data_IF_598400332968
#
_entry.id   IF_598400332968
#
_cell.length_a   1.000
_cell.length_b   1.000
_cell.length_c   1.000
_cell.angle_alpha   90.00
_cell.angle_beta   90.00
_cell.angle_gamma   90.00
#
_symmetry.space_group_name_H-M   'P 1'
#
loop_
_entity.id
_entity.type
_entity.pdbx_description
1 polymer ?
#
# COMPACT_ATOMS: atom_id res chain seq x y z
N UNK A 1 33.02 1.59 -58.03
CA UNK A 1 32.28 0.19 -57.47
C UNK A 1 33.15 -0.09 -56.08
N UNK A 2 32.41 0.39 -54.98
CA UNK A 2 32.86 0.63 -53.62
C UNK A 2 31.48 0.12 -52.60
N UNK A 3 31.78 -1.37 -52.21
CA UNK A 3 30.81 -1.94 -51.48
C UNK A 3 30.75 -1.18 -50.11
N UNK A 4 29.41 -1.02 -49.91
CA UNK A 4 29.36 -0.60 -47.86
C UNK A 4 28.93 -1.86 -47.75
N UNK A 5 30.02 -2.07 -46.63
CA UNK A 5 29.18 -3.16 -45.66
C UNK A 5 28.42 -2.35 -44.47
N UNK A 6 27.04 -3.18 -44.95
CA UNK A 6 25.84 -2.39 -43.50
C UNK A 6 26.42 -3.11 -42.27
N UNK A 7 26.94 -3.27 -40.87
CA UNK A 7 26.62 -3.89 -39.88
C UNK A 7 25.70 -3.34 -38.86
N UNK A 8 24.61 -3.87 -39.15
CA UNK A 8 23.21 -4.02 -38.12
C UNK A 8 23.61 -4.42 -36.94
N UNK A 9 23.81 -3.97 -35.89
CA UNK A 9 23.65 -4.20 -34.51
C UNK A 9 22.73 -4.05 -33.90
N UNK A 10 21.92 -5.76 -34.13
CA UNK A 10 20.64 -6.03 -33.55
C UNK A 10 20.70 -6.37 -31.87
N UNK A 11 20.32 -5.11 -31.25
CA UNK A 11 21.00 -4.95 -29.83
C UNK A 11 19.63 -5.07 -29.24
N UNK A 12 18.76 -6.23 -29.41
CA UNK A 12 18.35 -6.78 -28.65
C UNK A 12 18.57 -7.09 -26.64
N UNK A 13 18.20 -5.65 -26.09
CA UNK A 13 17.94 -5.74 -25.01
C UNK A 13 17.31 -6.45 -24.31
N UNK A 14 17.65 -7.62 -23.74
CA UNK A 14 16.64 -8.40 -22.90
C UNK A 14 16.11 -7.53 -21.67
N UNK A 15 15.27 -7.09 -21.48
CA UNK A 15 14.60 -6.70 -20.28
C UNK A 15 15.06 -8.00 -19.14
N UNK A 16 15.40 -7.19 -18.13
CA UNK A 16 15.55 -8.22 -17.21
C UNK A 16 14.26 -8.60 -16.53
N UNK A 17 14.39 -9.92 -16.21
CA UNK A 17 13.24 -10.40 -15.89
C UNK A 17 12.71 -9.83 -14.45
N UNK A 18 11.30 -9.16 -14.32
CA UNK A 18 10.78 -8.40 -13.15
C UNK A 18 11.03 -9.43 -12.07
N UNK A 19 11.50 -8.55 -10.93
CA UNK A 19 11.45 -9.73 -9.47
C UNK A 19 9.96 -10.04 -8.92
N UNK A 20 10.13 -10.89 -8.54
CA UNK A 20 8.81 -11.60 -8.11
C UNK A 20 7.64 -10.67 -7.35
N UNK A 21 7.07 -10.10 -7.51
CA UNK A 21 6.28 -9.16 -6.94
C UNK A 21 5.63 -9.86 -5.16
N UNK A 22 5.71 -8.94 -4.09
CA UNK A 22 5.66 -9.13 -3.06
C UNK A 22 4.38 -10.05 -2.42
N UNK A 23 3.41 -10.03 -3.87
CA UNK A 23 2.39 -11.18 -3.77
C UNK A 23 2.78 -12.37 -3.89
N UNK A 24 3.75 -12.56 -5.08
CA UNK A 24 3.99 -13.69 -6.08
C UNK A 24 4.81 -14.53 -4.16
N UNK A 25 5.88 -13.65 -3.27
CA UNK A 25 6.85 -14.06 -2.47
C UNK A 25 6.00 -14.13 -1.55
N UNK A 26 4.59 -13.74 -1.12
CA UNK A 26 3.78 -13.67 -0.11
C UNK A 26 3.07 -15.25 -0.24
N UNK A 27 2.53 -15.30 -1.33
CA UNK A 27 1.65 -16.78 -1.40
C UNK A 27 2.84 -18.31 -1.71
N UNK A 28 4.06 -17.44 -1.66
CA UNK A 28 5.18 -18.95 -2.03
C UNK A 28 5.33 -19.15 -0.56
N UNK A 29 5.47 -18.19 0.34
CA UNK A 29 5.76 -18.00 1.64
C UNK A 29 4.27 -18.76 2.74
N UNK A 30 3.06 -18.20 2.09
CA UNK A 30 1.88 -18.98 3.01
C UNK A 30 1.73 -20.40 2.29
N UNK A 31 2.35 -20.70 0.83
CA UNK A 31 2.01 -22.75 0.43
C UNK A 31 3.60 -23.65 1.29
N UNK A 32 4.34 -22.77 1.76
CA UNK A 32 5.23 -23.12 2.24
C UNK A 32 6.72 -23.60 1.86
N UNK A 33 6.10 -23.16 0.37
CA UNK A 33 7.66 -23.29 -0.37
C UNK A 33 8.38 -21.91 -0.55
N UNK A 34 8.43 -20.87 0.18
CA UNK A 34 9.44 -19.89 0.07
C UNK A 34 10.85 -20.52 0.61
N UNK A 35 11.80 -20.02 -0.25
CA UNK A 35 13.37 -20.02 -0.15
C UNK A 35 13.73 -18.42 0.17
N UNK A 36 14.00 -18.37 1.68
CA UNK A 36 14.62 -17.08 2.31
C UNK A 36 15.93 -16.78 1.19
N UNK A 37 16.58 -17.79 0.91
CA UNK A 37 17.89 -17.54 0.31
C UNK A 37 17.72 -17.44 -1.53
N UNK A 38 16.35 -17.65 -1.62
CA UNK A 38 16.58 -17.34 -3.31
C UNK A 38 16.24 -16.05 -3.74
N UNK A 39 15.62 -15.09 -2.63
CA UNK A 39 15.32 -13.79 -2.64
C UNK A 39 16.56 -12.50 -3.18
N UNK A 40 17.14 -13.07 -4.18
CA UNK A 40 18.39 -12.00 -3.91
C UNK A 40 17.82 -10.05 -4.20
N UNK A 41 17.93 -9.48 -3.26
CA UNK A 41 17.92 -8.03 -3.34
C UNK A 41 18.68 -7.45 -4.02
N UNK A 42 18.58 -6.94 -5.19
CA UNK A 42 19.28 -6.31 -5.86
C UNK A 42 18.79 -4.48 -5.68
N UNK A 43 19.51 -4.04 -5.01
CA UNK A 43 19.59 -2.53 -5.18
C UNK A 43 19.14 -1.42 -6.18
N UNK A 44 19.64 -2.17 -7.29
CA UNK A 44 20.22 -1.39 -8.66
C UNK A 44 18.80 -1.84 -9.39
N UNK A 45 18.31 -2.64 -9.11
CA UNK A 45 16.47 -3.42 -9.55
C UNK A 45 15.91 -2.53 -9.59
N UNK A 46 16.36 -1.61 -8.24
CA UNK A 46 15.06 -0.52 -8.35
C UNK A 46 15.22 0.47 -8.46
N UNK A 47 14.75 0.77 -10.11
CA UNK A 47 14.48 2.12 -11.16
C UNK A 47 14.19 2.94 -10.05
N UNK A 48 15.43 3.36 -9.47
CA UNK A 48 15.26 4.56 -8.36
C UNK A 48 15.95 5.59 -9.56
N UNK A 49 15.00 6.53 -10.49
CA UNK A 49 15.48 7.76 -11.60
C UNK A 49 15.33 8.78 -10.65
N UNK A 50 16.49 9.46 -9.98
CA UNK A 50 16.60 10.89 -9.33
C UNK A 50 15.97 11.48 -10.15
N UNK A 51 15.95 11.93 -11.30
CA UNK A 51 15.31 13.13 -12.48
C UNK A 51 14.39 12.36 -12.76
N UNK A 52 13.49 11.48 -12.55
CA UNK A 52 11.73 11.52 -12.25
C UNK A 52 11.01 12.66 -12.17
N UNK A 53 11.05 13.47 -12.88
CA UNK A 53 9.97 14.79 -12.88
C UNK A 53 9.06 13.98 -12.35
N UNK A 54 8.07 14.80 -10.62
CA UNK A 54 6.99 14.28 -10.10
C UNK A 54 5.65 14.68 -11.36
N UNK A 55 4.81 13.44 -10.94
CA UNK A 55 3.95 13.73 -11.60
C UNK A 55 3.03 15.15 -11.48
N UNK A 56 2.10 15.43 -12.37
CA UNK A 56 1.43 16.82 -11.97
C UNK A 56 0.03 16.25 -10.88
N UNK A 57 -0.45 16.78 -9.81
CA UNK A 57 -1.59 16.66 -9.21
C UNK A 57 -3.04 16.22 -9.90
N UNK A 58 -2.90 16.41 -11.28
CA UNK A 58 -3.76 16.49 -12.55
C UNK A 58 -4.09 14.66 -12.18
N UNK A 59 -2.79 14.09 -12.62
CA UNK A 59 -2.47 12.93 -12.90
C UNK A 59 -2.69 11.66 -11.70
N UNK A 60 -2.26 12.48 -10.94
CA UNK A 60 -2.58 11.56 -9.67
C UNK A 60 -4.13 11.30 -9.26
N UNK A 61 -5.16 12.95 -9.67
CA UNK A 61 -6.24 12.83 -8.80
C UNK A 61 -7.12 11.96 -10.44
N UNK A 62 -6.71 12.17 -11.19
CA UNK A 62 -7.58 11.30 -12.51
C UNK A 62 -7.39 9.92 -12.46
N UNK A 63 -6.32 9.26 -11.90
CA UNK A 63 -6.23 7.86 -11.17
C UNK A 63 -7.13 7.64 -10.00
N UNK A 64 -6.93 8.26 -9.17
CA UNK A 64 -8.17 7.75 -8.19
C UNK A 64 -10.10 7.57 -8.30
N UNK A 65 -10.95 6.96 -7.70
CA UNK A 65 -11.80 7.02 -7.77
C UNK A 65 -12.29 8.32 -7.30
N UNK A 66 -13.84 8.68 -7.71
CA UNK A 66 -14.37 9.84 -7.26
C UNK A 66 -14.63 10.44 -5.79
N UNK A 67 -14.67 9.31 -4.95
CA UNK A 67 -15.30 9.85 -3.46
C UNK A 67 -13.73 9.93 -2.80
N UNK A 68 -12.45 8.94 -3.24
CA UNK A 68 -11.01 9.42 -2.57
C UNK A 68 -10.66 11.05 -3.05
N UNK A 69 -10.78 11.45 -4.08
CA UNK A 69 -10.44 12.40 -4.97
C UNK A 69 -11.30 13.97 -4.66
N UNK A 70 -12.54 13.67 -4.10
CA UNK A 70 -13.81 14.53 -3.56
C UNK A 70 -12.73 14.41 -1.66
N UNK A 71 -12.48 13.49 -1.17
CA UNK A 71 -11.84 13.60 0.14
C UNK A 71 -10.23 14.01 0.26
N UNK A 72 -9.37 13.73 -0.97
CA UNK A 72 -8.25 14.75 -0.85
C UNK A 72 -8.52 16.33 -1.31
N UNK A 73 -9.38 16.59 -1.75
CA UNK A 73 -9.29 18.08 -2.28
C UNK A 73 -10.19 18.03 -0.93
N UNK A 74 -10.84 18.11 -0.59
CA UNK A 74 -11.46 18.30 0.39
C UNK A 74 -10.59 19.15 1.82
N UNK A 75 -10.16 17.55 2.01
CA UNK A 75 -8.83 17.48 3.11
C UNK A 75 -7.48 18.43 3.20
N UNK A 76 -7.26 18.27 1.68
CA UNK A 76 -6.00 19.42 1.40
C UNK A 76 -5.67 20.74 0.87
N UNK A 77 -7.00 20.80 0.39
CA UNK A 77 -6.92 22.07 -0.68
C UNK A 77 -6.39 23.42 0.03
N UNK A 78 -6.77 23.93 1.45
CA UNK A 78 -6.38 24.76 2.13
C UNK A 78 -5.07 24.89 2.05
N UNK A 79 -4.07 23.59 1.58
CA UNK A 79 -2.82 23.59 2.08
C UNK A 79 -1.99 23.79 1.08
N UNK A 80 -2.86 23.98 0.06
CA UNK A 80 -1.87 23.95 -1.75
C UNK A 80 -0.84 24.85 -1.58
N UNK A 81 -1.21 26.07 -1.19
CA UNK A 81 0.47 26.96 -1.14
C UNK A 81 1.51 26.41 -0.16
N UNK A 82 1.55 25.58 0.80
CA UNK A 82 2.27 25.42 1.36
C UNK A 82 3.29 24.36 1.02
N UNK A 83 2.18 23.48 0.22
CA UNK A 83 3.38 22.13 -0.36
C UNK A 83 3.62 22.11 -1.82
N UNK A 84 3.09 23.34 -2.64
CA UNK A 84 3.32 23.64 -3.66
C UNK A 84 2.68 22.58 -4.94
N UNK A 85 1.16 22.60 -4.10
CA UNK A 85 0.08 21.58 -4.91
C UNK A 85 -0.46 20.57 -3.30
N UNK A 86 -1.28 20.26 -4.18
CA UNK A 86 -2.74 19.60 -3.63
C UNK A 86 -1.49 17.78 -2.73
N UNK A 87 -1.03 17.81 -3.78
CA UNK A 87 0.42 16.28 -2.92
C UNK A 87 1.48 16.58 -2.99
N UNK A 88 2.24 16.59 -2.13
CA UNK A 88 3.87 16.26 -1.72
C UNK A 88 4.50 15.18 -2.63
N UNK A 89 5.79 16.09 -2.92
CA UNK A 89 6.25 15.08 -3.77
C UNK A 89 7.05 13.18 -3.95
N UNK A 90 6.73 12.80 -2.22
CA UNK A 90 6.51 11.30 -2.19
C UNK A 90 5.15 11.01 -2.63
N UNK A 91 4.15 11.46 -2.60
CA UNK A 91 3.13 11.22 -2.53
C UNK A 91 2.49 11.57 -4.61
N UNK A 92 2.88 12.60 -5.26
CA UNK A 92 2.68 12.58 -6.66
C UNK A 92 3.63 11.30 -7.28
N UNK A 93 5.11 10.82 -6.64
CA UNK A 93 5.94 9.53 -7.26
C UNK A 93 5.10 8.39 -6.25
N UNK A 94 4.50 7.99 -5.42
CA UNK A 94 4.08 6.33 -4.71
C UNK A 94 2.94 6.58 -5.64
N UNK A 95 1.62 7.10 -5.36
CA UNK A 95 0.39 7.06 -5.14
C UNK A 95 0.20 6.28 -6.96
N UNK A 96 0.27 6.64 -7.79
CA UNK A 96 0.22 6.32 -9.31
C UNK A 96 1.00 5.03 -9.45
N UNK A 97 1.87 4.69 -8.87
CA UNK A 97 2.99 3.30 -9.23
C UNK A 97 2.25 2.54 -8.44
N UNK A 98 1.84 2.65 -6.96
CA UNK A 98 0.82 1.86 -6.28
C UNK A 98 -0.75 1.79 -7.14
N UNK A 99 -1.17 2.53 -7.61
CA UNK A 99 -2.48 1.99 -8.01
C UNK A 99 -1.86 1.79 -9.34
N UNK A 100 -0.72 1.13 -9.95
CA UNK A 100 -0.71 0.48 -11.45
C UNK A 100 -0.14 -0.94 -11.07
N UNK A 101 -0.35 -1.22 -9.68
CA UNK A 101 0.53 -2.09 -9.11
C UNK A 101 1.99 -2.15 -9.07
N UNK A 102 3.06 -1.50 -9.18
CA UNK A 102 4.34 -0.95 -9.31
C UNK A 102 4.28 -1.21 -7.72
N UNK A 103 5.89 -1.90 -7.71
CA UNK A 103 6.94 -2.15 -5.95
C UNK A 103 7.21 -0.87 -6.15
N UNK A 104 7.35 0.29 -5.02
CA UNK A 104 8.04 1.59 -5.27
C UNK A 104 8.54 1.92 -3.41
N UNK A 105 9.95 2.38 -3.96
CA UNK A 105 10.61 2.71 -2.51
C UNK A 105 10.31 3.99 -2.60
N UNK A 106 10.05 4.44 -1.20
CA UNK A 106 9.83 6.08 -0.78
C UNK A 106 10.79 6.22 0.40
N UNK A 107 11.96 7.38 -0.43
CA UNK A 107 12.64 7.37 0.62
C UNK A 107 12.56 9.38 0.60
N UNK A 108 11.83 9.66 1.78
CA UNK A 108 11.48 11.02 2.16
C UNK A 108 11.81 11.14 3.73
N UNK A 109 12.16 12.62 4.13
CA UNK A 109 11.95 13.04 5.44
C UNK A 109 10.50 12.73 6.82
N UNK A 110 10.83 12.73 7.46
CA UNK A 110 9.69 11.95 8.45
C UNK A 110 8.87 13.55 8.57
N UNK A 111 7.23 13.38 8.16
CA UNK A 111 6.16 14.33 8.40
C UNK A 111 6.22 14.30 6.51
N UNK A 112 6.60 14.44 5.73
CA UNK A 112 6.58 14.21 4.26
C UNK A 112 5.46 13.63 3.35
N UNK A 113 4.30 12.96 4.17
CA UNK A 113 3.74 12.20 3.89
C UNK A 113 3.17 11.01 3.49
N UNK A 114 4.60 10.12 3.79
CA UNK A 114 4.81 9.05 3.58
C UNK A 114 2.96 7.74 3.56
N UNK A 115 3.19 8.09 4.99
CA UNK A 115 2.10 7.05 5.01
C UNK A 115 0.86 6.96 4.14
N UNK A 116 0.19 8.83 3.68
CA UNK A 116 -0.47 8.94 2.85
C UNK A 116 -0.17 8.15 1.70
N UNK A 117 1.31 8.37 1.46
CA UNK A 117 1.76 7.96 -0.03
C UNK A 117 1.62 6.47 -0.18
N UNK A 118 1.49 5.80 0.57
CA UNK A 118 1.20 3.94 0.73
C UNK A 118 -0.07 3.38 0.93
N UNK A 119 -0.76 4.31 1.30
CA UNK A 119 -1.84 3.88 1.87
C UNK A 119 -3.72 4.59 0.98
N UNK A 120 -2.72 5.25 0.03
CA UNK A 120 -3.86 6.23 -0.66
C UNK A 120 -4.74 5.66 -1.73
N UNK A 121 -3.74 5.32 -2.30
CA UNK A 121 -4.06 4.13 -3.72
C UNK A 121 -4.54 2.97 -2.94
N UNK A 122 -4.03 1.88 -2.06
CA UNK A 122 -4.50 0.89 -1.19
C UNK A 122 -5.92 0.88 -0.50
N UNK A 123 -6.34 2.48 -0.29
CA UNK A 123 -7.75 2.56 0.51
C UNK A 123 -8.33 2.58 -0.66
N UNK A 124 -8.27 3.38 -1.89
CA UNK A 124 -8.65 3.63 -3.40
C UNK A 124 -9.48 2.24 -3.72
N UNK A 125 -8.61 1.38 -3.90
CA UNK A 125 -8.93 -0.35 -4.12
C UNK A 125 -9.63 -1.34 -3.04
N UNK A 126 -9.63 -0.58 -1.69
CA UNK A 126 -10.13 -1.58 -0.79
C UNK A 126 -11.74 -1.13 -1.05
N UNK A 127 -11.78 0.34 -1.00
CA UNK A 127 -13.37 1.17 -0.94
C UNK A 127 -14.05 0.75 -2.49
N UNK A 128 -13.10 0.83 -3.52
CA UNK A 128 -13.85 0.30 -4.49
C UNK A 128 -14.46 -1.31 -4.81
N UNK A 129 -13.77 -2.32 -4.40
CA UNK A 129 -14.48 -3.78 -3.42
C UNK A 129 -15.05 -4.08 -2.40
N UNK A 130 -15.05 -3.05 -1.61
CA UNK A 130 -16.30 -2.90 -0.71
C UNK A 130 -17.80 -2.57 -1.32
N UNK A 131 -17.26 -1.36 -1.99
CA UNK A 131 -18.86 -0.94 -2.93
C UNK A 131 -19.39 -2.19 -4.24
N UNK A 132 -18.41 -2.86 -4.45
CA UNK A 132 -18.63 -3.76 -5.28
C UNK A 132 -19.32 -5.40 -4.45
N UNK A 133 -19.02 -5.18 -3.36
CA UNK A 133 -19.51 -6.61 -2.66
C UNK A 133 -18.40 -7.55 -2.46
N UNK A 134 -17.38 -6.97 -3.32
CA UNK A 134 -15.86 -8.02 -2.96
C UNK A 134 -15.01 -8.21 -2.45
N UNK A 135 -15.28 -7.17 -1.12
CA UNK A 135 -14.69 -7.16 -0.33
C UNK A 135 -14.66 -8.45 1.20
N UNK A 136 -13.32 -9.20 1.43
CA UNK A 136 -14.08 -10.48 1.85
C UNK A 136 -13.56 -10.30 3.08
N UNK A 137 -13.80 -11.29 4.06
CA UNK A 137 -13.61 -11.39 5.46
C UNK A 137 -12.18 -11.74 5.78
N UNK A 138 -11.23 -10.99 5.35
CA UNK A 138 -9.29 -11.16 4.98
C UNK A 138 -8.83 -9.92 5.09
N UNK A 139 -7.57 -10.14 4.93
CA UNK A 139 -6.54 -9.50 5.18
C UNK A 139 -6.14 -8.96 3.60
N UNK A 140 -6.19 -7.67 3.24
CA UNK A 140 -5.43 -7.12 1.60
C UNK A 140 -4.65 -6.14 1.55
N UNK A 141 -4.45 -5.53 3.23
CA UNK A 141 -2.80 -5.05 3.38
C UNK A 141 -2.33 -5.26 4.66
N UNK A 142 -0.90 -5.58 4.51
CA UNK A 142 -0.50 -5.60 5.23
C UNK A 142 0.67 -4.40 5.65
N UNK A 143 0.73 -3.85 7.12
CA UNK A 143 1.75 -2.91 7.12
C UNK A 143 2.33 -3.40 8.60
N UNK A 144 4.28 -3.34 7.88
CA UNK A 144 5.12 -3.79 9.22
C UNK A 144 5.72 -2.35 9.49
N UNK A 145 5.64 -2.61 10.39
CA UNK A 145 6.55 -1.86 11.22
C UNK A 145 7.49 -2.14 12.22
N UNK A 146 8.46 -2.21 12.41
CA UNK A 146 9.27 -2.65 13.87
C UNK A 146 9.41 -2.20 15.18
N UNK A 147 8.23 -1.05 15.19
CA UNK A 147 8.22 -0.12 16.38
C UNK A 147 6.68 -0.05 16.82
N UNK A 148 5.97 -0.82 17.91
CA UNK A 148 4.87 -1.08 18.58
C UNK A 148 4.20 0.37 18.42
N UNK A 149 4.69 1.37 18.92
CA UNK A 149 4.21 2.85 18.96
C UNK A 149 3.87 3.26 17.78
N UNK A 150 4.53 3.07 16.23
CA UNK A 150 4.43 3.22 15.09
C UNK A 150 3.03 2.79 14.53
N UNK A 151 3.00 1.41 14.65
CA UNK A 151 1.28 1.21 14.72
C UNK A 151 0.30 1.61 15.27
N UNK A 152 0.52 2.24 16.86
CA UNK A 152 -0.59 2.86 17.02
C UNK A 152 -0.78 4.09 15.92
N UNK A 153 0.59 4.63 15.81
CA UNK A 153 0.28 5.86 15.44
C UNK A 153 -0.68 5.55 13.84
N UNK A 154 0.22 4.75 13.02
CA UNK A 154 -0.80 4.62 11.42
C UNK A 154 -2.42 4.36 11.94
N UNK A 155 -2.86 3.51 12.90
CA UNK A 155 -4.31 3.32 13.29
C UNK A 155 -4.58 4.67 13.00
N UNK A 156 -4.25 5.87 13.81
CA UNK A 156 -4.80 7.03 13.89
C UNK A 156 -4.35 7.86 12.64
N UNK A 157 -3.52 7.61 12.25
CA UNK A 157 -3.12 8.21 10.80
C UNK A 157 -4.25 7.53 9.69
N UNK A 158 -4.70 6.87 9.74
CA UNK A 158 -5.35 5.63 8.67
C UNK A 158 -7.38 6.28 9.31
N UNK A 159 -7.71 6.32 10.90
CA UNK A 159 -9.21 7.08 10.93
C UNK A 159 -9.47 7.60 10.13
N UNK A 160 -8.80 8.86 9.50
CA UNK A 160 -9.45 10.24 8.98
C UNK A 160 -9.67 9.55 7.48
N UNK A 161 -8.67 9.37 6.94
CA UNK A 161 -9.01 8.96 5.82
C UNK A 161 -10.15 7.50 5.40
N UNK A 162 -10.48 6.98 6.57
CA UNK A 162 -11.11 5.55 6.41
C UNK A 162 -12.30 6.69 6.70
N UNK A 163 -12.95 7.51 7.59
CA UNK A 163 -14.19 8.11 7.71
C UNK A 163 -14.44 9.10 7.06
N UNK A 164 -13.54 9.97 6.11
CA UNK A 164 -13.49 10.69 5.13
C UNK A 164 -13.56 10.14 3.90
N UNK A 165 -13.31 9.10 3.51
CA UNK A 165 -13.76 8.79 2.40
C UNK A 165 -15.25 8.27 2.09
N UNK A 166 -15.56 7.43 3.37
CA UNK A 166 -16.58 6.59 3.61
C UNK A 166 -17.67 7.71 3.77
N UNK A 167 -17.55 8.87 4.30
CA UNK A 167 -18.50 10.00 4.15
C UNK A 167 -18.56 10.69 2.80
N UNK A 168 -17.68 10.86 2.45
CA UNK A 168 -17.82 11.48 0.71
C UNK A 168 -18.77 9.80 -0.12
N UNK A 169 -18.36 8.97 0.22
CA UNK A 169 -19.45 7.38 -0.66
C UNK A 169 -21.24 7.95 0.15
N UNK A 170 -21.31 8.31 0.98
CA UNK A 170 -22.38 7.79 1.60
C UNK A 170 -22.93 9.43 1.41
N UNK A 171 -22.39 10.47 1.14
CA UNK A 171 -22.86 11.68 -0.02
C UNK A 171 -23.47 11.33 -1.14
N UNK A 172 -22.67 10.41 -1.59
CA UNK A 172 -22.62 10.09 -3.21
C UNK A 172 -24.12 9.18 -3.40
N UNK A 173 -24.33 8.38 -2.30
CA UNK A 173 -25.92 7.49 -2.55
C UNK A 173 -27.06 8.33 -1.64
N UNK A 174 -26.37 9.40 -1.46
CA UNK A 174 -28.23 10.52 -0.54
C UNK A 174 -27.82 9.98 0.60
N UNK A 175 -26.82 9.51 1.37
CA UNK A 175 -27.30 8.88 3.16
C UNK A 175 -26.24 10.52 3.91
N UNK A 176 -27.08 10.32 4.44
CA UNK A 176 -25.78 11.49 5.62
C UNK A 176 -24.95 11.08 6.29
N UNK A 177 -23.84 11.85 6.30
CA UNK A 177 -22.78 11.35 6.79
C UNK A 177 -21.90 11.46 8.06
N UNK A 178 -23.29 11.26 8.64
CA UNK A 178 -22.85 11.08 9.92
C UNK A 178 -23.03 9.52 10.53
N UNK A 179 -21.84 8.90 11.33
CA UNK A 179 -22.03 8.01 12.09
C UNK A 179 -21.56 6.83 10.91
N UNK A 180 -21.30 7.08 9.31
CA UNK A 180 -20.87 6.06 8.42
C UNK A 180 -20.37 4.68 8.71
N UNK A 181 -20.57 3.49 8.32
CA UNK A 181 -19.56 2.30 8.64
C UNK A 181 -19.00 2.40 7.66
N UNK A 182 -17.27 2.56 7.54
CA UNK A 182 -16.36 2.67 6.70
C UNK A 182 -16.53 1.60 5.56
N UNK A 183 -16.75 0.54 6.45
CA UNK A 183 -17.20 -1.34 5.47
C UNK A 183 -15.40 -1.62 5.58
N UNK A 184 -14.77 -0.46 5.55
CA UNK A 184 -12.94 -1.28 5.57
C UNK A 184 -12.78 -1.08 6.72
N UNK A 185 -11.89 -2.75 7.06
CA UNK A 185 -11.70 -2.39 8.79
C UNK A 185 -10.50 -2.40 8.92
N UNK A 186 -9.42 -2.06 9.99
CA UNK A 186 -8.17 -1.71 9.73
C UNK A 186 -8.21 -2.55 11.28
N UNK A 187 -6.48 -3.17 11.86
CA UNK A 187 -6.62 -3.45 13.14
C UNK A 187 -4.99 -3.58 13.61
N UNK A 188 -4.80 -3.55 14.68
CA UNK A 188 -3.46 -3.27 14.83
C UNK A 188 -3.13 -5.03 15.99
N UNK A 189 -2.21 -5.42 15.06
CA UNK A 189 -1.66 -7.03 16.11
C UNK A 189 0.02 -7.07 15.95
N UNK A 190 0.20 -7.12 17.74
CA UNK A 190 1.71 -7.02 17.99
C UNK A 190 1.72 -8.24 18.94
N UNK A 191 2.54 -8.23 19.59
CA UNK A 191 2.72 -9.01 21.02
C UNK A 191 1.76 -9.05 21.82
N UNK A 192 1.56 -7.63 22.55
CA UNK A 192 1.19 -7.10 23.73
C UNK A 192 -0.76 -7.15 23.13
N UNK A 193 -0.97 -7.85 21.97
CA UNK A 193 -2.45 -7.82 22.07
C UNK A 193 -3.28 -8.60 22.73
N UNK A 194 -4.36 -8.32 22.78
CA UNK A 194 -4.73 -9.21 24.11
C UNK A 194 -5.58 -10.52 23.44
N UNK A 195 -6.04 -11.54 23.85
CA UNK A 195 -6.44 -12.98 23.60
C UNK A 195 -7.58 -12.54 23.29
N UNK A 196 -8.62 -11.78 23.61
CA UNK A 196 -9.98 -11.68 23.02
C UNK A 196 -9.18 -10.49 21.80
N UNK A 197 -9.12 -9.92 21.49
CA UNK A 197 -9.02 -8.96 20.48
C UNK A 197 -8.02 -9.85 18.91
N UNK A 198 -7.18 -10.71 19.08
CA UNK A 198 -7.05 -11.76 18.59
C UNK A 198 -7.90 -12.89 18.32
N UNK A 199 -8.65 -13.20 18.97
CA UNK A 199 -10.38 -14.27 18.59
C UNK A 199 -11.47 -13.24 18.07
N UNK A 200 -11.65 -11.93 18.29
CA UNK A 200 -12.12 -10.95 17.38
C UNK A 200 -11.67 -11.00 15.98
N UNK A 201 -10.53 -10.62 15.89
CA UNK A 201 -9.73 -10.37 14.44
C UNK A 201 -9.73 -11.54 13.76
N UNK A 202 -10.39 -13.04 14.52
CA UNK A 202 -10.66 -13.79 13.47
C UNK A 202 -12.20 -14.35 12.96
N UNK A 203 -12.81 -13.64 13.75
CA UNK A 203 -14.06 -13.55 13.34
C UNK A 203 -14.73 -11.98 12.49
N UNK A 204 -13.63 -11.46 12.53
CA UNK A 204 -14.06 -9.98 11.97
C UNK A 204 -12.99 -9.61 11.64
N UNK A 205 -12.41 -10.23 10.27
CA UNK A 205 -11.22 -9.94 9.95
C UNK A 205 -10.61 -8.57 9.31
N UNK A 206 -9.91 -7.70 10.05
CA UNK A 206 -9.32 -6.50 9.26
C UNK A 206 -8.81 -6.55 8.35
N UNK A 207 -9.22 -5.58 7.18
CA UNK A 207 -9.06 -5.20 5.47
C UNK A 207 -7.39 -5.22 5.31
N UNK A 208 -6.76 -4.16 6.97
CA UNK A 208 -5.86 -3.71 6.74
C UNK A 208 -5.53 -3.84 8.00
N UNK A 209 -4.16 -4.60 8.50
CA UNK A 209 -3.48 -5.47 9.68
C UNK A 209 -2.19 -4.59 9.65
N UNK A 210 -2.13 -3.75 10.94
CA UNK A 210 -0.93 -3.34 11.22
C UNK A 210 0.07 -3.83 12.17
N UNK A 211 1.27 -4.62 11.66
CA UNK A 211 1.86 -5.70 12.76
C UNK A 211 3.66 -5.48 12.71
N UNK A 212 4.23 -6.54 13.39
CA UNK A 212 5.82 -6.52 13.93
C UNK A 212 6.02 -7.07 12.87
N UNK A 213 7.20 -7.50 12.28
CA UNK A 213 7.90 -8.71 11.88
C UNK A 213 7.82 -9.71 12.18
N UNK A 214 8.00 -9.38 13.97
CA UNK A 214 8.25 -11.03 14.97
C UNK A 214 6.74 -11.45 14.90
N UNK A 215 5.38 -10.69 14.98
CA UNK A 215 4.02 -11.00 15.04
C UNK A 215 3.82 -11.69 13.61
N UNK A 216 4.01 -11.23 12.80
CA UNK A 216 4.02 -11.41 11.32
C UNK A 216 4.34 -13.04 10.86
N UNK A 217 5.65 -12.94 11.62
CA UNK A 217 6.31 -14.27 11.73
C UNK A 217 5.28 -15.37 12.02
N UNK A 218 4.67 -14.66 13.74
CA UNK A 218 3.98 -15.87 14.31
C UNK A 218 2.98 -16.37 13.77
N UNK A 219 1.96 -14.84 12.81
CA UNK A 219 0.69 -15.16 12.24
C UNK A 219 0.80 -16.10 10.91
N UNK A 220 2.25 -15.64 9.95
CA UNK A 220 2.65 -17.00 8.95
C UNK A 220 2.18 -18.55 9.17
N UNK A 221 2.99 -18.28 10.70
CA UNK A 221 2.51 -20.38 11.55
C UNK A 221 1.59 -20.34 12.00
N UNK A 222 0.59 -19.74 12.13
CA UNK A 222 -0.53 -19.97 12.79
C UNK A 222 -1.83 -20.20 11.74
N UNK A 223 -2.22 -21.32 11.39
CA UNK A 223 -3.03 -22.09 10.28
C UNK A 223 -4.39 -21.27 10.20
N UNK A 224 -4.97 -20.83 11.06
CA UNK A 224 -6.17 -20.35 10.70
C UNK A 224 -6.08 -18.90 10.63
N UNK A 225 -5.09 -18.12 10.98
CA UNK A 225 -4.87 -17.00 10.60
C UNK A 225 -4.15 -16.38 9.49
N UNK A 226 -3.37 -17.67 8.85
CA UNK A 226 -2.69 -17.49 7.44
C UNK A 226 -3.89 -17.97 6.52
N UNK A 227 -5.44 -18.51 6.78
CA UNK A 227 -5.97 -18.80 5.40
C UNK A 227 -6.18 -16.81 5.31
N UNK A 228 -6.47 -16.06 6.56
CA UNK A 228 -7.02 -14.69 6.00
C UNK A 228 -5.85 -13.89 5.28
N UNK A 229 -4.63 -14.30 5.45
CA UNK A 229 -3.52 -13.36 4.86
C UNK A 229 -3.44 -14.59 3.22
N UNK A 230 -4.19 -14.85 2.74
CA UNK A 230 -4.39 -15.25 1.05
C UNK A 230 -4.80 -14.34 0.22
N UNK A 231 -5.50 -13.39 0.74
CA UNK A 231 -6.17 -12.01 0.01
C UNK A 231 -4.78 -11.12 0.36
N UNK A 232 -3.86 -10.84 0.43
CA UNK A 232 -2.70 -10.03 0.76
C UNK A 232 -2.29 -10.06 -0.54
N UNK A 233 -2.57 -8.10 -1.28
CA UNK A 233 -2.39 -7.84 -2.53
C UNK A 233 -1.40 -6.75 -2.18
N UNK A 234 -1.04 -5.85 -0.75
CA UNK A 234 0.06 -5.22 -0.23
C UNK A 234 0.49 -5.12 0.91
N UNK A 235 1.67 -5.16 0.48
CA UNK A 235 2.41 -5.11 2.00
C UNK A 235 3.54 -3.79 1.98
N UNK A 236 3.21 -2.72 2.63
CA UNK A 236 3.96 -1.81 3.16
C UNK A 236 5.09 -2.17 4.38
N UNK A 237 6.31 -2.01 4.02
CA UNK A 237 7.53 -1.88 5.25
C UNK A 237 7.80 -0.40 5.49
N UNK A 238 7.90 -0.50 6.76
CA UNK A 238 8.34 1.07 7.57
C UNK A 238 9.33 0.73 8.49
N UNK A 239 9.98 2.49 8.15
CA UNK A 239 11.29 1.77 9.20
C UNK A 239 12.36 1.00 8.60
N UNK A 240 12.51 0.45 7.01
CA UNK A 240 13.11 -0.22 6.64
C UNK A 240 14.46 -0.50 7.12
N UNK A 241 15.35 0.96 7.47
CA UNK A 241 16.48 0.82 8.41
C UNK A 241 16.67 0.23 9.62
N UNK A 242 15.68 -0.24 10.08
CA UNK A 242 15.52 -0.30 11.89
C UNK A 242 15.05 -1.99 11.74
N UNK A 243 15.17 -2.98 10.36
CA UNK A 243 14.55 -4.28 10.26
C UNK A 243 16.16 -4.48 9.92
N UNK A 244 17.19 -3.94 9.59
CA UNK A 244 18.36 -4.66 9.25
C UNK A 244 19.25 -4.85 10.58
#
# INVERSE_FOLDING_TARGET
>A
MSERTDSGSDGSGERPDPSPSARALLREALAGEFDPESVKFDPESIGFDPESVPLPDADVLDRLSPPVRRWWVSEFAAHVGENGGLFTPPQRGAIPRVADGENCLVAAPTGSGKTLAAFTAVLDDLFARERADELENSVYCLYVSPLKSLANDIERNLEAPLDGIAAQIATEEGETAEDVDPGVRQAIRHGDTSEADRRAMLEETPHVLNTTPETLAILLNAPRFREKLRTVEYVVVDEIHALA
#
